data_IF_221351840203
#
_entry.id   IF_221351840203
#
_cell.length_a   1.000
_cell.length_b   1.000
_cell.length_c   1.000
_cell.angle_alpha   90.00
_cell.angle_beta   90.00
_cell.angle_gamma   90.00
#
_symmetry.space_group_name_H-M   'P 1'
#
loop_
_entity.id
_entity.type
_entity.pdbx_description
1 polymer ?
#
# COMPACT_ATOMS: atom_id res chain seq x y z
N UNK A 1 17.88 -1.18 18.04
CA UNK A 1 17.56 -2.28 17.14
C UNK A 1 16.62 -2.11 16.27
N UNK A 2 16.14 -2.56 14.82
CA UNK A 2 15.44 -2.17 14.05
C UNK A 2 15.15 -4.08 13.44
N UNK A 3 13.62 -4.35 13.79
CA UNK A 3 12.96 -5.40 12.94
C UNK A 3 12.38 -5.01 11.79
N UNK A 4 11.74 -6.36 11.00
CA UNK A 4 10.71 -6.68 10.50
C UNK A 4 9.66 -7.44 10.84
N UNK A 5 8.70 -6.88 11.16
CA UNK A 5 7.62 -7.56 11.55
C UNK A 5 6.44 -8.23 10.95
N UNK A 6 6.78 -8.15 9.62
CA UNK A 6 5.34 -8.86 9.32
C UNK A 6 5.99 -8.06 7.09
N UNK A 7 4.74 -8.31 6.29
CA UNK A 7 5.42 -8.10 5.00
C UNK A 7 4.21 -8.80 4.26
N UNK A 8 3.16 -8.44 3.17
CA UNK A 8 2.18 -8.77 2.34
C UNK A 8 2.94 -7.51 1.40
N UNK A 9 2.84 -8.65 0.02
CA UNK A 9 2.38 -7.90 -1.58
C UNK A 9 0.93 -8.71 -1.87
N UNK A 10 0.30 -7.91 -2.88
CA UNK A 10 -0.83 -7.88 -3.96
C UNK A 10 -0.08 -9.09 -4.66
N UNK A 11 -1.06 -9.99 -5.72
CA UNK A 11 -0.93 -10.36 -6.65
C UNK A 11 -0.43 -9.69 -7.58
N UNK A 12 1.15 -9.45 -8.27
CA UNK A 12 1.40 -8.72 -9.12
C UNK A 12 0.63 -8.61 -10.63
N UNK A 13 -0.37 -9.89 -11.36
CA UNK A 13 -0.55 -9.91 -12.13
C UNK A 13 -2.44 -9.72 -11.92
N UNK A 14 -2.95 -8.96 -10.85
CA UNK A 14 -4.07 -8.20 -10.56
C UNK A 14 -4.27 -6.84 -11.39
N UNK A 15 -5.10 -6.97 -12.15
CA UNK A 15 -5.82 -6.04 -12.64
C UNK A 15 -6.60 -4.89 -12.34
N UNK A 16 -6.12 -4.24 -11.58
CA UNK A 16 -7.76 -3.54 -10.69
C UNK A 16 -8.36 -2.50 -11.14
N UNK A 17 -7.90 -1.99 -12.58
CA UNK A 17 -8.83 -0.88 -13.50
C UNK A 17 -10.03 -1.94 -13.74
N UNK A 18 -9.68 -3.50 -14.26
CA UNK A 18 -10.83 -4.18 -14.71
C UNK A 18 -11.52 -4.93 -13.33
N UNK A 19 -11.63 -4.46 -12.47
CA UNK A 19 -12.21 -5.21 -11.40
C UNK A 19 -12.80 -3.89 -10.41
N UNK A 20 -12.86 -2.45 -11.27
CA UNK A 20 -13.40 -1.39 -11.16
C UNK A 20 -12.95 -0.84 -9.87
N UNK A 21 -11.31 -1.13 -8.96
CA UNK A 21 -10.85 -0.41 -8.03
C UNK A 21 -10.23 0.37 -8.59
N UNK A 22 -9.58 1.31 -8.26
CA UNK A 22 -8.36 2.41 -8.13
C UNK A 22 -7.44 2.48 -7.09
N UNK A 23 -6.20 2.97 -7.32
CA UNK A 23 -5.19 2.81 -6.31
C UNK A 23 -5.25 3.09 -4.82
N UNK A 24 -6.17 3.70 -4.35
CA UNK A 24 -6.64 3.61 -2.94
C UNK A 24 -6.91 2.79 -2.59
N UNK A 25 -8.17 2.31 -3.17
CA UNK A 25 -8.68 0.26 -2.95
C UNK A 25 -7.31 -0.47 -3.01
N UNK A 26 -6.33 -0.38 -3.78
CA UNK A 26 -5.35 -1.09 -3.40
C UNK A 26 -4.00 -1.20 -2.71
N UNK A 27 -4.09 0.62 -2.39
CA UNK A 27 -3.55 0.99 -0.85
C UNK A 27 -3.57 0.58 0.20
N UNK A 28 -5.30 0.67 0.27
CA UNK A 28 -6.07 0.17 1.44
C UNK A 28 -5.99 -1.33 1.51
N UNK A 29 -5.57 -1.95 0.74
CA UNK A 29 -5.52 -3.47 0.79
C UNK A 29 -3.73 -3.85 1.45
N UNK A 30 -3.32 -3.37 0.92
CA UNK A 30 -1.79 -3.14 0.81
C UNK A 30 -1.37 -2.93 2.73
N UNK A 31 -2.02 -1.83 2.46
CA UNK A 31 -1.89 -1.68 4.30
C UNK A 31 -2.51 -2.58 5.30
N UNK A 32 -3.71 -2.81 5.17
CA UNK A 32 -4.51 -3.73 5.76
C UNK A 32 -3.92 -5.04 6.42
N UNK A 33 -3.65 -5.74 4.98
CA UNK A 33 -3.10 -7.19 5.01
C UNK A 33 -1.57 -7.25 5.13
N UNK A 34 -0.83 -5.86 5.34
CA UNK A 34 0.42 -5.80 5.56
C UNK A 34 0.50 -5.24 7.53
N UNK A 35 -0.49 -4.53 7.94
CA UNK A 35 -0.74 -4.46 9.26
C UNK A 35 -1.09 -6.29 10.17
N UNK A 36 -2.46 -6.66 9.31
CA UNK A 36 -2.49 -7.90 9.89
C UNK A 36 -1.51 -8.89 9.81
N UNK A 37 -0.39 -9.07 8.87
CA UNK A 37 0.82 -10.12 8.87
C UNK A 37 1.30 -9.96 10.07
N UNK A 38 1.74 -8.12 9.95
CA UNK A 38 2.67 -7.92 11.33
C UNK A 38 1.85 -7.97 12.80
N UNK A 39 0.81 -8.17 12.82
CA UNK A 39 -0.38 -8.32 14.02
C UNK A 39 -0.05 -6.72 14.76
N UNK A 40 -0.49 -5.61 13.78
CA UNK A 40 -0.47 -4.65 14.80
C UNK A 40 -1.61 -3.89 14.28
N UNK A 41 -2.26 -3.27 15.02
CA UNK A 41 -3.34 -2.22 15.14
C UNK A 41 -3.14 -0.69 14.20
N UNK A 42 -3.66 -0.04 13.57
CA UNK A 42 -3.39 0.85 12.54
C UNK A 42 -3.13 2.40 13.65
N UNK A 43 -3.84 2.88 14.81
CA UNK A 43 -2.99 3.33 15.92
C UNK A 43 -1.93 3.25 16.25
N UNK A 44 -1.18 2.42 16.35
CA UNK A 44 0.53 1.99 16.44
C UNK A 44 1.07 2.65 15.41
N UNK A 45 0.87 2.95 14.15
CA UNK A 45 1.62 3.58 13.10
C UNK A 45 1.84 4.82 13.16
N UNK A 46 3.03 5.17 13.60
CA UNK A 46 3.16 7.16 13.47
C UNK A 46 4.14 6.94 12.38
N UNK A 47 4.12 6.43 11.09
CA UNK A 47 4.60 7.18 10.11
C UNK A 47 4.70 5.96 8.95
N UNK A 48 4.00 6.38 7.72
CA UNK A 48 3.88 5.87 6.71
C UNK A 48 4.97 6.34 5.32
N UNK A 49 5.77 5.34 4.90
CA UNK A 49 6.49 5.61 3.91
C UNK A 49 5.95 5.14 2.85
N UNK A 50 5.88 5.58 1.45
CA UNK A 50 5.14 5.19 0.11
C UNK A 50 6.08 5.63 -0.73
N UNK A 51 6.48 4.61 -1.34
CA UNK A 51 7.49 4.35 -3.09
C UNK A 51 6.41 4.53 -3.73
N UNK A 52 6.51 5.88 -4.95
CA UNK A 52 5.43 5.81 -6.20
C UNK A 52 6.14 6.18 -7.38
N UNK A 53 6.27 5.30 -8.23
CA UNK A 53 6.61 5.72 -9.79
C UNK A 53 6.03 5.73 -10.74
N UNK A 54 5.94 7.18 -11.32
CA UNK A 54 5.02 7.56 -12.42
C UNK A 54 3.75 7.79 -11.54
N UNK A 55 3.50 8.11 -10.52
CA UNK A 55 2.32 8.75 -9.84
C UNK A 55 1.22 9.59 -10.70
N UNK A 56 2.41 10.72 -10.96
CA UNK A 56 1.46 12.15 -11.37
C UNK A 56 1.17 11.58 -12.95
N UNK A 57 1.77 10.71 -13.64
CA UNK A 57 1.71 10.66 -15.06
C UNK A 57 0.24 9.33 -15.44
N UNK A 58 0.31 8.73 -13.93
CA UNK A 58 -1.00 7.52 -13.92
C UNK A 58 -2.30 7.73 -13.48
N UNK A 59 -2.03 8.22 -12.29
CA UNK A 59 -3.16 8.51 -11.00
C UNK A 59 -3.04 10.38 -10.65
N UNK A 60 -2.15 11.25 -11.22
CA UNK A 60 -2.03 12.60 -10.85
C UNK A 60 -2.04 12.89 -9.44
N UNK A 61 -0.88 11.82 -8.94
CA UNK A 61 -0.51 11.84 -7.72
C UNK A 61 1.08 12.37 -7.34
N UNK A 62 2.00 13.15 -8.20
CA UNK A 62 2.89 13.17 -8.24
C UNK A 62 3.59 14.09 -6.60
N UNK A 63 2.54 14.38 -5.69
CA UNK A 63 2.83 14.90 -4.31
C UNK A 63 2.93 13.43 -3.65
N UNK A 64 2.98 12.20 -3.69
CA UNK A 64 3.16 11.21 -3.18
C UNK A 64 4.39 10.21 -3.54
N UNK A 65 5.44 11.31 -4.52
CA UNK A 65 6.09 10.48 -5.13
C UNK A 65 6.04 10.37 -6.56
#
# INVERSE_FOLDING_TARGET
MVYVLGGWQSDFSANWSRQGRDLADAFGEAVGEGLAAAQLDPEEIETGHVGNFAGELFAGQGLLG
#
